data_IF_827143528604
#
_entry.id   IF_827143528604
#
_cell.length_a   1.000
_cell.length_b   1.000
_cell.length_c   1.000
_cell.angle_alpha   90.00
_cell.angle_beta   90.00
_cell.angle_gamma   90.00
#
_symmetry.space_group_name_H-M   'P 1'
#
loop_
_entity.id
_entity.type
_entity.pdbx_description
1 polymer ?
#
# COMPACT_ATOMS: atom_id res chain seq x y z
N UNK A 1 1.48 0.50 20.61
CA UNK A 1 2.19 -0.20 20.62
C UNK A 1 1.49 -1.72 20.08
N UNK A 2 1.50 -1.90 19.04
CA UNK A 2 0.88 -3.71 18.70
C UNK A 2 1.27 -3.94 17.45
N UNK A 3 2.58 -4.97 17.82
CA UNK A 3 3.44 -5.79 16.58
C UNK A 3 2.26 -6.73 16.51
N UNK A 4 1.29 -6.22 14.95
CA UNK A 4 0.40 -7.45 14.45
C UNK A 4 0.99 -7.60 13.07
N UNK A 5 1.94 -8.50 12.76
CA UNK A 5 1.98 -9.20 12.31
C UNK A 5 1.19 -11.01 12.44
N UNK A 6 0.20 -11.08 13.15
CA UNK A 6 -0.74 -12.01 13.73
C UNK A 6 -0.75 -12.89 11.83
N UNK A 7 -0.57 -13.95 11.94
CA UNK A 7 -0.96 -14.78 10.71
C UNK A 7 -2.71 -14.58 10.69
N UNK A 8 -2.86 -13.25 9.76
CA UNK A 8 -4.55 -13.18 9.50
C UNK A 8 -5.20 -14.57 8.81
N UNK A 9 -5.73 -15.09 9.85
CA UNK A 9 -6.40 -16.22 9.86
C UNK A 9 -7.69 -16.05 8.49
N UNK A 10 -7.79 -17.42 7.81
CA UNK A 10 -8.81 -17.71 6.86
C UNK A 10 -9.92 -16.72 6.73
N UNK A 11 -10.24 -17.30 8.08
CA UNK A 11 -11.59 -16.40 8.49
C UNK A 11 -11.98 -15.31 8.45
N UNK A 12 -10.98 -14.10 9.05
CA UNK A 12 -10.68 -13.38 8.53
C UNK A 12 -10.80 -12.58 7.67
N UNK A 13 -9.98 -13.00 6.54
CA UNK A 13 -9.85 -12.73 4.85
C UNK A 13 -11.27 -12.47 4.63
N UNK A 14 -12.11 -14.32 4.61
CA UNK A 14 -13.44 -14.65 4.21
C UNK A 14 -14.48 -13.53 4.96
N UNK A 15 -14.52 -12.56 5.95
CA UNK A 15 -15.08 -11.57 6.41
C UNK A 15 -14.74 -10.18 5.61
N UNK A 16 -13.36 -10.22 5.32
CA UNK A 16 -13.20 -8.81 4.55
C UNK A 16 -13.46 -9.13 3.00
N UNK A 17 -13.75 -10.38 2.54
CA UNK A 17 -13.70 -10.80 1.01
C UNK A 17 -15.28 -10.89 0.88
N UNK A 18 -16.53 -11.30 1.89
CA UNK A 18 -17.84 -11.17 2.44
C UNK A 18 -18.15 -9.32 2.11
N UNK A 19 -17.56 -8.52 2.84
CA UNK A 19 -18.15 -6.89 2.68
C UNK A 19 -17.69 -6.24 1.62
N UNK A 20 -16.48 -7.18 0.58
CA UNK A 20 -16.24 -6.58 -0.26
C UNK A 20 -16.91 -6.73 -1.74
N UNK A 21 -17.54 -7.98 -1.54
CA UNK A 21 -18.32 -9.11 -2.78
C UNK A 21 -20.02 -8.39 -2.57
N UNK A 22 -20.19 -7.61 -1.10
CA UNK A 22 -21.41 -7.13 -0.92
C UNK A 22 -21.67 -5.59 -0.85
N UNK A 23 -20.72 -4.82 -0.61
CA UNK A 23 -20.55 -3.96 -0.76
C UNK A 23 -21.02 -2.76 0.12
N UNK A 24 -20.79 -3.85 1.46
CA UNK A 24 -20.75 -3.34 2.79
C UNK A 24 -20.37 -3.61 3.64
N UNK A 25 -19.74 -3.30 5.13
CA UNK A 25 -19.23 -4.10 6.24
C UNK A 25 -20.42 -4.12 7.12
N UNK A 26 -20.31 -5.48 8.31
CA UNK A 26 -21.94 -5.15 8.83
C UNK A 26 -21.04 -5.01 10.77
N UNK A 27 -21.70 -3.91 11.15
CA UNK A 27 -21.06 -4.02 12.64
C UNK A 27 -22.48 -4.32 13.66
N UNK A 28 -22.18 -5.71 14.53
CA UNK A 28 -22.64 -6.31 15.16
C UNK A 28 -23.34 -5.32 16.41
N UNK A 29 -22.54 -4.53 17.12
CA UNK A 29 -22.98 -3.41 18.24
C UNK A 29 -22.12 -1.99 17.74
N UNK A 30 -22.87 -1.84 17.39
CA UNK A 30 -23.31 0.51 17.28
C UNK A 30 -24.82 0.67 18.31
N UNK A 31 -24.59 0.83 19.13
CA UNK A 31 -25.60 1.26 20.07
C UNK A 31 -26.45 0.18 20.48
N UNK A 32 -25.93 -1.03 20.70
CA UNK A 32 -26.56 -2.23 20.89
C UNK A 32 -27.60 -2.43 19.96
N UNK A 33 -27.67 -1.78 18.25
CA UNK A 33 -28.50 -2.40 16.92
C UNK A 33 -26.88 -2.85 16.10
N UNK A 34 -27.00 -3.86 15.73
CA UNK A 34 -26.98 -4.19 14.19
C UNK A 34 -27.34 -2.81 12.88
N UNK A 35 -25.76 -2.45 12.67
CA UNK A 35 -25.62 -1.62 11.43
C UNK A 35 -25.06 -1.79 10.06
N UNK A 36 -25.51 -1.38 8.95
CA UNK A 36 -24.82 -1.64 7.64
C UNK A 36 -23.80 -0.29 7.42
N UNK A 37 -22.45 -0.60 7.18
CA UNK A 37 -21.44 0.75 6.59
C UNK A 37 -21.33 0.26 5.05
N UNK A 38 -22.35 0.93 4.32
CA UNK A 38 -21.91 0.71 2.98
C UNK A 38 -21.00 1.60 2.49
N UNK A 39 -20.13 0.45 1.13
CA UNK A 39 -19.04 1.23 0.65
C UNK A 39 -19.03 1.30 -0.68
N UNK A 40 -18.82 2.97 -0.47
CA UNK A 40 -19.16 3.84 -1.90
C UNK A 40 -18.90 3.73 -3.12
N UNK A 41 -19.50 4.00 -4.26
CA UNK A 41 -19.10 3.86 -5.98
C UNK A 41 -18.42 5.14 -5.95
N UNK A 42 -17.80 5.52 -6.91
CA UNK A 42 -17.13 7.03 -7.34
C UNK A 42 -18.67 7.60 -7.65
N UNK A 43 -19.45 6.94 -8.52
CA UNK A 43 -20.76 7.81 -8.39
C UNK A 43 -21.42 8.76 -7.61
N UNK A 44 -21.66 8.20 -6.37
CA UNK A 44 -21.83 8.39 -4.73
C UNK A 44 -21.05 8.94 -4.18
N UNK A 45 -19.52 9.04 -4.22
CA UNK A 45 -18.53 10.19 -4.05
C UNK A 45 -18.70 11.60 -4.51
N UNK A 46 -18.80 11.69 -6.03
CA UNK A 46 -19.29 12.72 -6.54
C UNK A 46 -20.58 13.44 -6.08
N UNK A 47 -21.37 12.94 -5.30
CA UNK A 47 -22.70 13.49 -4.67
C UNK A 47 -21.93 14.18 -3.33
N UNK A 48 -21.26 13.41 -2.33
CA UNK A 48 -20.51 14.30 -1.53
C UNK A 48 -20.02 15.05 -1.97
N UNK A 49 -19.21 15.25 -2.71
CA UNK A 49 -17.90 16.29 -3.73
C UNK A 49 -18.99 17.58 -3.71
N UNK A 50 -20.07 17.62 -4.52
CA UNK A 50 -21.16 18.46 -4.21
C UNK A 50 -21.54 19.23 -3.00
N UNK A 51 -21.74 18.75 -1.59
CA UNK A 51 -21.77 19.30 -0.63
C UNK A 51 -20.47 19.81 0.02
N UNK A 52 -19.34 18.97 -0.84
CA UNK A 52 -17.88 20.16 -0.12
C UNK A 52 -17.88 21.10 -0.24
N UNK A 53 -18.28 21.45 -1.84
CA UNK A 53 -18.15 22.18 -2.63
C UNK A 53 -19.05 23.73 -1.73
N UNK A 54 -20.31 22.77 -1.65
CA UNK A 54 -21.18 23.72 -1.23
C UNK A 54 -20.80 24.65 0.25
N UNK A 55 -20.36 23.58 1.27
CA UNK A 55 -19.76 23.87 2.80
C UNK A 55 -18.53 24.88 2.25
N UNK A 56 -17.84 24.76 1.50
CA UNK A 56 -16.23 25.36 1.19
C UNK A 56 -16.52 26.72 1.11
N UNK A 57 -17.64 26.90 -0.06
CA UNK A 57 -18.04 28.35 -0.40
C UNK A 57 -18.79 28.97 0.54
N UNK A 58 -19.48 28.29 1.15
CA UNK A 58 -20.34 28.95 2.69
C UNK A 58 -19.15 29.60 3.80
N UNK A 59 -18.27 28.48 4.23
CA UNK A 59 -16.96 28.55 4.88
C UNK A 59 -16.34 30.16 4.23
N UNK A 60 -15.88 30.38 3.10
CA UNK A 60 -15.60 31.20 2.13
C UNK A 60 -16.27 33.20 2.20
N UNK A 61 -17.80 32.58 2.01
CA UNK A 61 -18.45 33.90 2.01
C UNK A 61 -18.67 34.25 3.82
N UNK A 62 -18.09 33.10 4.78
CA UNK A 62 -17.75 33.95 5.75
C UNK A 62 -16.62 34.50 6.53
N UNK A 63 -15.79 34.30 5.75
CA UNK A 63 -14.36 35.32 5.69
C UNK A 63 -13.22 34.11 6.23
N UNK A 64 -13.78 33.12 6.49
CA UNK A 64 -12.45 31.76 6.43
C UNK A 64 -11.48 31.70 5.65
N UNK A 65 -10.09 32.04 6.01
CA UNK A 65 -9.24 31.62 4.93
C UNK A 65 -8.96 30.39 4.44
N UNK A 66 -8.97 29.96 3.17
CA UNK A 66 -8.02 28.85 2.20
C UNK A 66 -6.84 28.32 2.92
N UNK A 67 -6.67 27.52 2.91
CA UNK A 67 -5.17 26.57 3.10
C UNK A 67 -4.25 27.02 2.67
N UNK A 68 -4.75 27.51 1.45
CA UNK A 68 -3.37 28.39 0.16
C UNK A 68 -3.03 29.85 1.15
N UNK A 69 -4.31 30.75 1.68
CA UNK A 69 -4.33 31.89 2.12
C UNK A 69 -3.77 31.61 3.55
N UNK A 70 -4.04 30.49 4.61
CA UNK A 70 -3.11 30.53 5.87
C UNK A 70 -2.06 30.11 5.86
N UNK A 71 -1.56 29.40 4.64
CA UNK A 71 0.12 29.30 4.43
C UNK A 71 0.58 30.44 4.52
N UNK A 72 -0.26 31.42 3.44
CA UNK A 72 1.39 32.58 2.94
C UNK A 72 1.06 33.40 4.28
N UNK A 73 0.01 33.87 5.19
CA UNK A 73 -0.26 34.30 6.81
C UNK A 73 1.16 33.57 7.70
N UNK A 74 1.39 32.53 7.88
CA UNK A 74 1.96 31.30 8.75
C UNK A 74 3.37 31.79 8.27
N UNK A 75 3.66 31.94 6.49
CA UNK A 75 4.94 32.18 6.56
C UNK A 75 5.34 33.73 7.01
N UNK A 76 4.28 34.36 6.69
CA UNK A 76 4.61 36.12 7.11
C UNK A 76 4.84 36.25 8.51
N UNK A 77 4.79 35.70 9.21
CA UNK A 77 4.65 35.51 10.61
C UNK A 77 6.08 34.41 11.19
N UNK A 78 6.19 33.86 10.05
CA UNK A 78 7.49 32.92 10.61
C UNK A 78 7.59 31.88 11.11
N UNK A 79 5.77 31.44 11.28
CA UNK A 79 5.37 30.48 11.97
C UNK A 79 5.53 28.87 11.56
N UNK A 80 5.85 29.19 10.02
CA UNK A 80 5.69 28.18 9.25
C UNK A 80 7.50 28.72 7.78
N UNK A 81 8.48 28.07 8.02
CA UNK A 81 9.24 27.93 7.23
C UNK A 81 9.31 27.45 6.03
N UNK A 82 9.56 28.02 4.40
CA UNK A 82 9.63 27.65 3.47
C UNK A 82 10.74 27.02 3.13
N UNK A 83 11.98 26.34 3.48
CA UNK A 83 12.71 25.50 4.24
C UNK A 83 12.41 24.10 4.74
N UNK A 84 11.06 24.14 5.77
CA UNK A 84 10.81 23.37 5.93
C UNK A 84 9.48 22.69 5.22
N UNK A 85 9.15 23.29 4.23
CA UNK A 85 8.18 22.93 3.09
C UNK A 85 8.80 22.44 2.05
N UNK A 86 10.19 22.82 1.63
CA UNK A 86 11.04 22.71 0.50
C UNK A 86 11.76 20.67 1.22
N UNK A 87 11.90 20.87 2.63
CA UNK A 87 12.43 19.87 3.06
C UNK A 87 11.61 18.75 2.94
N UNK A 88 10.11 19.11 3.43
CA UNK A 88 9.44 18.03 2.87
C UNK A 88 9.21 17.19 1.56
N UNK A 89 8.81 18.43 0.49
CA UNK A 89 8.92 17.83 -0.76
C UNK A 89 10.18 17.19 -1.39
N UNK A 90 11.48 17.91 -0.74
CA UNK A 90 12.69 16.60 -0.87
C UNK A 90 12.47 15.63 -0.82
N UNK A 91 12.02 15.11 0.47
CA UNK A 91 11.74 13.49 1.10
C UNK A 91 11.13 12.94 0.64
N UNK A 92 9.42 13.87 0.35
CA UNK A 92 8.95 12.88 -0.87
C UNK A 92 9.40 12.33 -2.02
N UNK A 93 10.25 13.17 -2.51
CA UNK A 93 10.74 13.09 -4.22
C UNK A 93 11.84 11.47 -4.04
N UNK A 94 12.32 11.47 -2.52
CA UNK A 94 13.62 10.84 -2.19
C UNK A 94 12.98 9.67 -1.67
N UNK A 95 11.48 9.43 -0.95
CA UNK A 95 11.07 8.22 -1.29
C UNK A 95 10.34 7.78 -2.39
N UNK A 96 9.97 8.65 -2.81
CA UNK A 96 9.66 7.91 -4.74
C UNK A 96 11.19 7.36 -4.77
N UNK A 97 11.76 7.59 -5.20
CA UNK A 97 13.25 7.42 -5.78
C UNK A 97 13.77 6.09 -4.79
N UNK A 98 13.01 6.12 -3.96
CA UNK A 98 13.56 4.81 -2.64
C UNK A 98 13.07 3.62 -3.29
N UNK A 99 11.52 4.00 -3.72
CA UNK A 99 10.61 2.81 -4.48
C UNK A 99 11.04 2.44 -5.83
N UNK A 100 11.38 3.57 -6.44
CA UNK A 100 12.19 3.00 -7.92
C UNK A 100 13.31 2.31 -7.77
N UNK A 101 14.00 2.92 -6.79
CA UNK A 101 15.33 2.03 -6.69
C UNK A 101 15.24 0.90 -6.63
N UNK A 102 14.54 0.10 -5.09
CA UNK A 102 13.72 -1.08 -4.84
C UNK A 102 13.20 -1.70 -5.85
N UNK A 103 12.92 -1.17 -6.73
CA UNK A 103 12.00 -2.11 -7.94
C UNK A 103 13.57 -2.69 -8.57
N UNK A 104 14.71 -1.83 -9.17
CA UNK A 104 15.62 -2.44 -9.37
C UNK A 104 16.45 -3.36 -8.87
N UNK A 105 16.30 -3.53 -7.70
CA UNK A 105 17.28 -4.44 -6.93
C UNK A 105 16.88 -5.69 -7.20
N UNK A 106 17.63 -6.89 -7.25
CA UNK A 106 17.49 -8.59 -7.41
C UNK A 106 18.24 -8.78 -5.69
N UNK A 107 19.23 -8.59 -5.02
CA UNK A 107 19.45 -8.55 -3.85
C UNK A 107 18.70 -8.37 -2.87
N UNK A 108 18.27 -9.57 -2.14
CA UNK A 108 17.69 -9.65 -0.37
C UNK A 108 18.00 -8.51 -0.03
N UNK A 109 19.36 -8.81 0.82
CA UNK A 109 20.12 -7.81 1.53
C UNK A 109 19.66 -5.83 1.17
N UNK A 110 19.56 -5.99 -0.16
CA UNK A 110 19.39 -4.39 -0.47
C UNK A 110 18.51 -4.33 -0.56
N UNK A 111 17.07 -4.86 -0.88
CA UNK A 111 16.07 -5.15 -0.60
C UNK A 111 15.37 -4.02 0.80
N UNK A 112 15.83 -5.48 1.87
CA UNK A 112 15.65 -4.93 3.19
C UNK A 112 16.19 -3.76 3.99
N UNK A 113 17.38 -3.50 2.75
CA UNK A 113 18.07 -1.85 3.94
C UNK A 113 17.04 -0.61 3.12
N UNK A 114 16.82 -1.00 1.89
CA UNK A 114 15.99 0.10 1.45
C UNK A 114 14.87 0.08 1.92
N UNK A 115 13.98 -0.97 2.25
CA UNK A 115 12.27 -1.00 2.97
C UNK A 115 12.75 -0.64 4.50
N UNK A 116 13.69 -0.69 5.22
CA UNK A 116 14.30 0.32 6.24
C UNK A 116 14.11 1.58 6.13
N UNK A 117 14.86 2.32 5.25
CA UNK A 117 15.24 3.40 4.63
C UNK A 117 13.44 4.39 4.79
N UNK A 118 12.84 3.52 3.35
CA UNK A 118 11.40 4.12 3.37
C UNK A 118 10.31 3.99 4.36
N UNK A 119 10.47 3.14 5.33
CA UNK A 119 9.91 3.02 6.45
C UNK A 119 9.94 4.00 7.47
N UNK A 120 11.47 4.72 7.90
CA UNK A 120 11.98 5.70 8.63
C UNK A 120 11.69 7.13 8.12
N UNK A 121 11.53 7.21 6.32
CA UNK A 121 11.72 8.37 6.00
C UNK A 121 10.10 8.93 5.37
N UNK A 122 9.03 7.59 5.35
CA UNK A 122 7.44 7.56 5.27
C UNK A 122 7.28 8.18 6.95
N UNK A 123 7.50 7.74 7.89
CA UNK A 123 7.37 8.30 9.50
C UNK A 123 7.90 10.14 9.73
N UNK A 124 9.01 10.23 8.86
CA UNK A 124 9.35 11.62 9.25
C UNK A 124 8.70 12.40 8.12
N UNK A 125 7.91 11.79 7.35
CA UNK A 125 7.01 12.73 6.23
C UNK A 125 5.38 12.60 6.95
N UNK A 126 5.24 11.86 7.39
CA UNK A 126 4.02 11.90 8.86
C UNK A 126 3.76 12.88 9.85
N UNK A 127 5.35 12.65 10.35
CA UNK A 127 5.20 13.12 11.72
C UNK A 127 5.18 14.92 11.11
N UNK A 128 5.93 15.37 10.05
CA UNK A 128 5.53 16.82 9.56
C UNK A 128 4.48 17.11 8.65
N UNK A 129 3.48 16.28 8.81
CA UNK A 129 2.18 16.05 7.44
C UNK A 129 1.17 16.50 9.07
N UNK A 130 1.56 16.25 10.68
CA UNK A 130 0.60 16.37 11.55
C UNK A 130 1.31 17.34 11.95
N UNK A 131 2.71 17.67 12.06
CA UNK A 131 2.19 19.54 12.47
C UNK A 131 1.87 20.83 11.69
N UNK A 132 2.05 20.03 10.17
CA UNK A 132 1.68 21.20 9.43
C UNK A 132 -0.12 21.47 9.90
N UNK A 133 -0.94 20.24 9.19
CA UNK A 133 -2.09 20.18 9.96
C UNK A 133 -2.68 21.33 11.21
N UNK A 134 -2.22 20.79 12.14
CA UNK A 134 -1.89 21.52 13.67
C UNK A 134 -2.17 22.92 13.56
N UNK A 135 -1.23 23.22 12.24
CA UNK A 135 -1.53 25.19 12.21
C UNK A 135 -2.82 25.21 11.39
N UNK A 136 -3.14 24.33 10.76
CA UNK A 136 -4.37 24.71 9.57
C UNK A 136 -5.89 24.81 9.61
N UNK A 137 -5.89 24.27 11.34
CA UNK A 137 -7.14 24.07 11.90
C UNK A 137 -8.17 24.82 11.51
N UNK A 138 -7.77 26.34 11.30
CA UNK A 138 -8.95 27.39 10.92
C UNK A 138 -8.63 27.54 9.28
N UNK A 139 -9.21 26.75 8.57
CA UNK A 139 -9.89 26.70 6.91
C UNK A 139 -11.03 26.32 6.22
N UNK A 140 -11.14 26.75 5.28
CA UNK A 140 -12.74 26.55 4.88
C UNK A 140 -12.50 25.10 4.21
N UNK A 141 -11.89 24.98 3.72
CA UNK A 141 -11.49 22.83 3.78
C UNK A 141 -11.50 22.48 5.22
N UNK A 142 -10.83 22.74 5.84
CA UNK A 142 -10.99 21.90 7.51
C UNK A 142 -12.69 21.95 7.97
N UNK A 143 -13.58 23.65 7.88
CA UNK A 143 -14.38 23.76 8.11
C UNK A 143 -15.98 22.53 7.20
N UNK A 144 -15.17 22.95 5.62
CA UNK A 144 -15.86 21.89 4.87
C UNK A 144 -15.98 20.29 5.02
N UNK A 145 -14.55 19.88 5.29
CA UNK A 145 -14.44 18.37 5.80
C UNK A 145 -15.10 17.95 7.01
N UNK A 146 -15.03 18.76 8.08
CA UNK A 146 -16.18 18.45 9.03
C UNK A 146 -17.69 18.39 8.78
N UNK A 147 -17.96 19.48 8.10
CA UNK A 147 -19.92 19.19 7.87
C UNK A 147 -19.83 17.83 6.78
N UNK A 148 -18.64 17.55 5.85
CA UNK A 148 -18.79 16.02 4.98
C UNK A 148 -18.65 15.28 5.76
N UNK A 149 -17.94 15.22 6.99
CA UNK A 149 -18.17 13.60 7.98
C UNK A 149 -19.71 13.72 8.38
N UNK A 150 -20.41 14.33 8.85
CA UNK A 150 -21.68 14.40 8.90
C UNK A 150 -22.77 13.95 7.49
N UNK A 151 -22.62 14.37 6.90
CA UNK A 151 -22.71 13.70 5.18
C UNK A 151 -22.59 12.55 4.94
N UNK A 152 -21.04 12.04 4.98
CA UNK A 152 -20.60 10.77 5.02
C UNK A 152 -21.36 10.00 5.91
N UNK A 153 -22.23 9.49 7.35
CA UNK A 153 -22.69 9.52 7.88
C UNK A 153 -23.76 8.59 7.38
N UNK A 154 -24.79 9.78 6.95
CA UNK A 154 -26.15 9.33 5.89
C UNK A 154 -26.12 8.79 5.16
N UNK A 155 -24.66 8.76 4.04
CA UNK A 155 -24.48 8.24 3.19
C UNK A 155 -24.38 6.82 3.22
N UNK A 156 -24.02 6.38 4.35
CA UNK A 156 -22.44 5.24 4.64
C UNK A 156 -23.38 4.44 6.02
N UNK A 157 -24.23 4.72 6.81
CA UNK A 157 -24.64 4.24 7.84
C UNK A 157 -26.12 3.63 8.02
N UNK A 158 -26.66 2.49 7.79
CA UNK A 158 -28.12 2.03 7.17
C UNK A 158 -28.79 0.74 8.42
N UNK A 159 -29.43 0.98 9.10
CA UNK A 159 -30.27 -0.35 9.40
C UNK A 159 -30.53 -1.38 8.90
N UNK A 160 -30.46 -0.88 7.48
CA UNK A 160 -30.68 -2.41 6.17
C UNK A 160 -29.67 -2.70 5.31
N UNK A 161 -29.23 -3.76 5.14
CA UNK A 161 -28.48 -4.14 3.68
C UNK A 161 -28.70 -3.89 2.57
N UNK A 162 -29.97 -3.38 2.57
CA UNK A 162 -30.67 -2.49 1.08
C UNK A 162 -30.04 -1.14 0.81
N UNK A 163 -29.58 -0.62 1.92
CA UNK A 163 -29.53 0.82 2.48
C UNK A 163 -30.43 1.79 2.12
N UNK A 164 -32.16 1.22 2.52
CA UNK A 164 -32.83 2.07 2.21
C UNK A 164 -33.66 2.92 3.86
N UNK A 165 -32.86 2.40 4.93
CA UNK A 165 -33.21 3.49 6.04
C UNK A 165 -31.89 3.65 6.53
N UNK A 166 -31.29 4.88 6.60
CA UNK A 166 -30.16 5.12 7.08
C UNK A 166 -31.22 5.58 8.64
N UNK A 167 -29.84 5.78 9.43
CA UNK A 167 -29.42 6.37 11.01
C UNK A 167 -29.52 7.60 10.96
N UNK A 168 -29.12 8.13 10.04
CA UNK A 168 -28.88 9.49 10.15
C UNK A 168 -29.46 10.94 9.01
N UNK A 169 -30.65 10.27 9.55
CA UNK A 169 -31.87 11.56 8.76
C UNK A 169 -31.13 13.29 8.68
N UNK A 170 -32.07 14.04 8.66
CA UNK A 170 -31.46 15.58 8.64
C UNK A 170 -31.40 15.67 9.96
N UNK A 171 -32.83 15.31 10.30
CA UNK A 171 -33.10 15.90 11.32
C UNK A 171 -32.37 15.03 12.96
N UNK A 172 -31.74 14.14 12.47
CA UNK A 172 -30.57 13.34 13.18
C UNK A 172 -29.16 13.93 13.76
N UNK A 173 -29.15 14.53 12.32
CA UNK A 173 -27.56 15.22 12.19
C UNK A 173 -27.85 16.92 12.34
N UNK A 174 -28.98 17.17 12.69
CA UNK A 174 -29.23 18.88 13.05
C UNK A 174 -28.80 18.56 14.72
N UNK A 175 -28.92 17.41 15.24
CA UNK A 175 -29.05 17.10 16.43
C UNK A 175 -28.13 16.13 17.14
N UNK A 176 -27.20 15.83 16.36
CA UNK A 176 -25.59 15.02 17.01
C UNK A 176 -25.07 15.65 17.61
N UNK A 177 -24.79 15.17 18.84
CA UNK A 177 -23.68 15.70 19.70
C UNK A 177 -22.34 15.41 19.15
N UNK A 178 -21.25 16.12 19.18
CA UNK A 178 -19.66 15.30 19.09
C UNK A 178 -19.57 13.80 19.38
N UNK A 179 -19.91 13.58 20.89
CA UNK A 179 -19.52 12.23 21.02
C UNK A 179 -20.36 11.61 20.38
N UNK A 180 -21.54 11.64 20.06
CA UNK A 180 -21.93 10.65 18.83
C UNK A 180 -21.64 10.66 17.40
N UNK A 181 -21.41 11.65 16.97
CA UNK A 181 -20.56 12.10 15.49
C UNK A 181 -19.17 11.39 15.87
N UNK A 182 -18.27 11.43 16.42
CA UNK A 182 -17.02 10.56 17.37
C UNK A 182 -17.41 9.38 17.19
N UNK A 183 -18.36 8.57 18.00
CA UNK A 183 -18.58 7.14 17.66
C UNK A 183 -19.02 6.47 16.56
N UNK A 184 -19.88 7.50 15.73
CA UNK A 184 -19.96 6.76 14.15
C UNK A 184 -19.06 6.49 13.51
N UNK A 185 -18.23 8.05 13.45
CA UNK A 185 -17.08 8.11 12.68
C UNK A 185 -16.04 6.93 12.83
N UNK A 186 -16.39 6.38 14.65
CA UNK A 186 -14.89 5.52 15.03
C UNK A 186 -15.28 4.49 14.20
N UNK A 187 -16.84 3.78 14.42
CA UNK A 187 -17.55 2.34 13.62
C UNK A 187 -17.48 2.75 12.22
N UNK A 188 -17.59 3.40 11.97
CA UNK A 188 -16.88 3.92 10.21
C UNK A 188 -15.73 3.29 9.87
N UNK A 189 -14.78 3.85 10.94
CA UNK A 189 -13.40 3.77 10.76
C UNK A 189 -13.13 2.20 11.24
N UNK A 190 -13.40 1.62 12.01
CA UNK A 190 -13.07 0.41 12.62
C UNK A 190 -13.27 -0.66 11.44
N UNK A 191 -14.76 -0.57 10.96
CA UNK A 191 -14.98 -1.32 9.48
C UNK A 191 -14.63 -1.35 8.21
N UNK A 192 -14.20 0.12 7.89
CA UNK A 192 -13.05 -0.03 6.79
C UNK A 192 -11.95 0.09 6.87
N UNK A 193 -11.19 0.23 8.28
CA UNK A 193 -9.59 -0.15 8.31
C UNK A 193 -9.10 -1.87 8.13
N UNK A 194 -10.47 -3.02 8.22
CA UNK A 194 -10.10 -3.82 8.16
C UNK A 194 -10.33 -4.19 6.86
N UNK A 195 -10.15 -3.36 5.52
CA UNK A 195 -10.91 -3.19 4.46
C UNK A 195 -9.10 -2.57 3.94
N UNK A 196 -8.17 -2.89 4.52
CA UNK A 196 -6.85 -1.99 4.44
C UNK A 196 -6.10 -2.45 2.82
N UNK A 197 -5.52 -1.86 1.42
CA UNK A 197 -4.62 -2.20 0.74
C UNK A 197 -3.91 -3.57 1.34
N UNK A 198 -3.06 -3.77 2.64
CA UNK A 198 -2.57 -4.85 3.20
C UNK A 198 -3.48 -5.91 2.97
N UNK A 199 -4.71 -6.02 3.74
CA UNK A 199 -5.44 -6.73 3.48
C UNK A 199 -6.18 -7.22 2.11
N UNK A 200 -6.48 -6.65 1.51
CA UNK A 200 -6.77 -6.78 -0.21
C UNK A 200 -5.88 -7.22 -0.97
N UNK A 201 -4.58 -7.06 -0.78
CA UNK A 201 -3.33 -7.77 -1.30
C UNK A 201 -3.50 -9.20 -0.83
N UNK A 202 -3.52 -9.61 0.64
CA UNK A 202 -3.50 -10.66 0.93
C UNK A 202 -4.84 -11.53 0.69
N UNK A 203 -6.37 -10.94 0.55
CA UNK A 203 -7.27 -11.69 0.08
C UNK A 203 -6.81 -12.01 -1.50
N UNK A 204 -6.01 -11.28 -2.46
CA UNK A 204 -5.86 -11.36 -3.62
C UNK A 204 -5.04 -12.56 -3.93
N UNK A 205 -4.16 -12.50 -3.32
CA UNK A 205 -3.24 -14.15 -3.46
C UNK A 205 -4.06 -15.49 -2.61
N UNK A 206 -4.95 -15.20 -1.80
CA UNK A 206 -5.58 -16.20 -1.38
C UNK A 206 -6.36 -17.37 -2.23
N UNK A 207 -6.07 -19.13 -2.18
CA UNK A 207 -6.74 -19.84 -2.75
C UNK A 207 -7.85 -19.44 -2.83
N UNK A 208 -8.98 -19.58 -2.00
CA UNK A 208 -10.48 -19.20 -2.27
C UNK A 208 -10.70 -18.39 -3.34
N UNK A 209 -10.35 -17.03 -3.14
CA UNK A 209 -10.73 -16.39 -3.96
C UNK A 209 -10.31 -16.26 -5.36
N UNK A 210 -9.03 -16.70 -5.41
CA UNK A 210 -8.21 -17.05 -6.96
C UNK A 210 -9.18 -18.14 -7.67
N UNK A 211 -9.34 -19.22 -7.09
CA UNK A 211 -10.57 -20.16 -7.44
C UNK A 211 -12.09 -19.71 -8.17
N UNK A 212 -12.19 -18.87 -7.40
CA UNK A 212 -13.62 -17.97 -7.68
C UNK A 212 -12.94 -17.07 -8.58
N UNK A 213 -12.37 -16.18 -8.64
CA UNK A 213 -11.97 -14.92 -9.25
C UNK A 213 -11.45 -15.83 -11.08
N UNK A 214 -10.78 -17.13 -11.06
CA UNK A 214 -10.22 -17.18 -12.35
C UNK A 214 -11.55 -17.93 -13.07
N UNK A 215 -12.91 -18.82 -12.40
CA UNK A 215 -14.15 -19.49 -13.16
C UNK A 215 -14.71 -18.29 -13.53
N UNK A 216 -14.53 -16.73 -13.68
CA UNK A 216 -15.38 -15.87 -13.84
C UNK A 216 -14.07 -15.11 -15.35
N UNK A 217 -13.06 -16.24 -15.75
CA UNK A 217 -12.09 -15.20 -16.55
C UNK A 217 -11.62 -14.01 -16.93
N UNK A 218 -11.23 -13.23 -15.68
CA UNK A 218 -11.22 -12.30 -14.78
C UNK A 218 -12.44 -11.02 -15.51
N UNK A 219 -13.52 -11.72 -16.10
CA UNK A 219 -14.50 -10.72 -16.53
C UNK A 219 -15.14 -10.10 -14.90
N UNK A 220 -14.86 -8.81 -14.58
CA UNK A 220 -15.27 -8.25 -13.55
C UNK A 220 -16.84 -8.24 -13.79
N UNK A 221 -17.60 -8.26 -14.89
CA UNK A 221 -19.05 -8.66 -15.06
C UNK A 221 -19.41 -9.17 -14.82
N UNK A 222 -18.89 -10.56 -14.66
CA UNK A 222 -19.72 -11.76 -14.63
C UNK A 222 -19.53 -12.11 -12.79
N UNK A 223 -18.10 -11.87 -12.42
CA UNK A 223 -17.60 -11.96 -11.21
C UNK A 223 -18.46 -10.96 -10.16
N UNK A 224 -18.89 -9.66 -10.32
CA UNK A 224 -19.85 -9.48 -9.39
C UNK A 224 -21.23 -9.28 -10.07
N UNK A 225 -21.56 -9.43 -11.19
CA UNK A 225 -23.35 -9.75 -11.63
C UNK A 225 -23.30 -8.22 -12.16
N UNK A 226 -22.15 -7.14 -11.87
CA UNK A 226 -23.03 -5.71 -12.95
C UNK A 226 -21.87 -4.49 -13.07
N UNK A 227 -22.30 -4.25 -13.94
CA UNK A 227 -21.17 -3.04 -14.68
C UNK A 227 -19.99 -2.43 -13.89
N UNK A 228 -18.97 -2.31 -13.86
CA UNK A 228 -17.94 -1.69 -13.50
C UNK A 228 -18.23 -0.21 -12.72
N UNK A 229 -18.99 0.63 -13.82
CA UNK A 229 -19.23 2.09 -13.16
C UNK A 229 -20.59 1.60 -11.60
N UNK A 230 -20.87 0.42 -11.93
CA UNK A 230 -21.69 0.63 -10.35
C UNK A 230 -20.81 -0.08 -9.39
N UNK A 231 -19.75 -0.22 -9.09
CA UNK A 231 -19.22 -0.71 -8.34
C UNK A 231 -18.22 -0.10 -7.48
N UNK A 232 -18.02 -0.80 -6.26
CA UNK A 232 -17.86 0.02 -4.76
C UNK A 232 -15.97 0.27 -5.32
N UNK A 233 -15.58 1.25 -4.51
CA UNK A 233 -13.76 1.29 -4.98
C UNK A 233 -13.18 -0.10 -4.35
N UNK A 234 -13.75 -0.13 -3.22
CA UNK A 234 -12.79 -1.81 -2.94
C UNK A 234 -13.16 -3.12 -3.70
N UNK A 235 -14.17 -3.27 -4.57
CA UNK A 235 -14.81 -3.98 -5.52
C UNK A 235 -13.80 -3.76 -6.54
N UNK A 236 -13.73 -2.74 -7.68
CA UNK A 236 -12.96 -2.49 -7.92
C UNK A 236 -11.37 -2.75 -7.86
N UNK A 237 -10.50 -2.27 -6.50
CA UNK A 237 -9.61 -2.67 -5.90
C UNK A 237 -9.14 -4.20 -5.79
N UNK A 238 -10.20 -4.63 -5.21
CA UNK A 238 -9.60 -6.13 -5.45
C UNK A 238 -9.48 -6.40 -6.96
N UNK A 239 -10.42 -6.53 -7.61
CA UNK A 239 -10.15 -6.80 -9.02
C UNK A 239 -9.05 -6.59 -9.64
N UNK A 240 -8.78 -5.40 -9.50
CA UNK A 240 -7.13 -4.92 -10.08
C UNK A 240 -6.27 -5.42 -9.70
N UNK A 241 -6.16 -5.84 -8.42
CA UNK A 241 -5.00 -6.12 -7.37
C UNK A 241 -5.05 -7.79 -7.98
N UNK A 242 -5.98 -8.07 -8.09
CA UNK A 242 -6.26 -9.60 -8.25
C UNK A 242 -5.75 -9.89 -9.58
N UNK A 243 -6.13 -9.14 -10.34
CA UNK A 243 -5.33 -9.45 -11.85
C UNK A 243 -3.90 -9.19 -11.99
N UNK A 244 -3.54 -8.27 -11.39
CA UNK A 244 -1.95 -8.44 -10.88
C UNK A 244 -1.35 -9.29 -10.03
N UNK A 245 -1.66 -9.61 -9.00
CA UNK A 245 -1.07 -10.90 -8.65
C UNK A 245 -1.22 -12.46 -10.02
N UNK A 246 -2.41 -12.34 -10.41
CA UNK A 246 -2.23 -12.88 -11.36
C UNK A 246 -1.63 -13.33 -12.34
N UNK A 247 -1.27 -11.72 -12.94
CA UNK A 247 -0.06 -11.98 -13.86
C UNK A 247 0.98 -11.79 -13.38
N UNK A 248 1.08 -11.60 -12.19
CA UNK A 248 2.94 -11.98 -11.73
C UNK A 248 2.99 -12.93 -11.48
N UNK A 249 2.26 -13.87 -11.50
CA UNK A 249 2.30 -15.42 -11.14
C UNK A 249 2.25 -16.19 -12.33
N UNK A 250 2.43 -15.80 -13.68
CA UNK A 250 1.71 -16.16 -15.12
C UNK A 250 2.70 -15.98 -15.95
N UNK A 251 3.53 -14.48 -15.23
CA UNK A 251 4.64 -14.05 -16.12
C UNK A 251 6.07 -14.42 -16.06
N UNK A 252 6.30 -15.54 -15.13
CA UNK A 252 7.51 -15.98 -15.42
C UNK A 252 7.40 -17.24 -15.38
N UNK A 253 8.39 -17.94 -16.08
CA UNK A 253 8.42 -19.45 -16.10
C UNK A 253 8.83 -20.21 -14.56
N UNK A 254 9.80 -19.49 -13.88
CA UNK A 254 10.05 -19.33 -12.65
C UNK A 254 8.92 -19.35 -11.87
N UNK A 255 8.59 -20.47 -10.96
CA UNK A 255 7.60 -20.39 -9.89
C UNK A 255 8.06 -19.93 -8.48
N UNK A 256 7.11 -19.05 -7.90
CA UNK A 256 7.28 -18.51 -6.43
C UNK A 256 7.91 -19.58 -5.64
N UNK A 257 9.11 -19.35 -5.03
CA UNK A 257 8.87 -20.06 -2.94
C UNK A 257 7.80 -19.95 -2.36
N UNK A 258 7.20 -21.29 -1.38
CA UNK A 258 6.56 -21.31 -1.11
C UNK A 258 6.09 -19.86 0.54
N UNK A 259 7.11 -19.36 0.82
CA UNK A 259 7.21 -18.67 1.45
C UNK A 259 6.99 -16.84 0.97
N UNK A 260 7.29 -16.53 -0.23
CA UNK A 260 6.65 -15.95 -0.67
C UNK A 260 5.61 -15.65 -1.11
N UNK A 261 5.14 -16.92 -1.92
CA UNK A 261 3.30 -16.57 -2.39
C UNK A 261 2.47 -16.28 -1.33
N UNK A 262 2.81 -16.83 -0.15
CA UNK A 262 2.01 -16.30 0.92
C UNK A 262 1.84 -15.02 1.48
N UNK A 263 3.06 -14.14 0.84
CA UNK A 263 2.91 -12.65 1.03
C UNK A 263 3.14 -12.18 0.18
N UNK A 264 2.21 -10.82 -0.25
CA UNK A 264 1.92 -10.13 -1.69
C UNK A 264 3.47 -8.95 -1.59
N UNK A 265 3.63 -8.53 -0.57
CA UNK A 265 5.19 -7.42 -0.78
C UNK A 265 6.01 -8.33 -1.23
N UNK A 266 6.52 -9.85 -0.56
CA UNK A 266 7.85 -11.03 -1.33
C UNK A 266 7.17 -10.94 -2.49
N UNK A 267 6.40 -11.41 -2.85
CA UNK A 267 6.14 -11.65 -4.31
C UNK A 267 5.76 -10.75 -5.62
N UNK A 268 5.59 -9.70 -4.83
CA UNK A 268 5.97 -8.33 -5.74
C UNK A 268 7.37 -8.50 -6.06
N UNK A 269 8.06 -8.22 -4.89
CA UNK A 269 9.79 -8.07 -4.94
C UNK A 269 10.20 -9.28 -5.32
N UNK A 270 10.17 -10.18 -5.32
CA UNK A 270 10.31 -11.51 -6.00
C UNK A 270 10.46 -11.12 -7.69
N UNK A 271 8.89 -10.75 -7.90
CA UNK A 271 9.21 -10.70 -9.73
C UNK A 271 9.60 -9.51 -10.47
N UNK A 272 9.89 -8.57 -9.34
CA UNK A 272 10.79 -7.60 -10.15
C UNK A 272 12.41 -8.02 -9.85
N UNK A 273 12.92 -8.61 -8.97
CA UNK A 273 13.91 -9.26 -9.57
C UNK A 273 14.21 -10.49 -10.07
N UNK A 274 12.82 -11.06 -10.80
CA UNK A 274 12.92 -12.09 -11.73
C UNK A 274 13.56 -11.15 -12.96
N UNK A 275 12.48 -10.66 -13.01
CA UNK A 275 12.59 -9.63 -14.46
C UNK A 275 13.93 -8.55 -14.51
N UNK A 276 14.18 -8.04 -13.39
CA UNK A 276 15.73 -7.48 -13.72
C UNK A 276 16.38 -8.50 -14.02
N UNK A 277 16.62 -9.81 -13.38
CA UNK A 277 17.94 -10.70 -14.11
C UNK A 277 17.81 -11.22 -15.44
N UNK A 278 16.97 -11.50 -15.72
CA UNK A 278 16.20 -11.61 -16.83
C UNK A 278 16.57 -10.56 -18.33
N UNK A 279 16.33 -9.03 -17.38
CA UNK A 279 16.91 -7.82 -18.46
C UNK A 279 18.41 -8.24 -18.27
N UNK A 280 19.41 -8.63 -17.56
CA UNK A 280 20.51 -8.40 -17.38
C UNK A 280 20.95 -9.48 -18.07
N UNK A 281 20.17 -10.61 -18.04
CA UNK A 281 20.84 -11.98 -19.03
C UNK A 281 20.67 -11.71 -20.72
N UNK A 282 19.53 -11.20 -21.15
CA UNK A 282 19.28 -10.63 -22.57
C UNK A 282 19.99 -9.88 -22.85
N UNK A 283 20.52 -8.56 -22.35
CA UNK A 283 21.67 -7.55 -22.75
C UNK A 283 22.84 -8.63 -22.76
N UNK A 284 23.45 -9.77 -22.13
CA UNK A 284 24.63 -10.27 -22.43
C UNK A 284 24.14 -11.67 -23.15
N UNK A 285 23.76 -11.15 -24.55
CA UNK A 285 24.05 -12.52 -25.11
C UNK A 285 25.33 -13.88 -25.48
N UNK A 286 25.17 -14.52 -24.80
CA UNK A 286 25.90 -15.75 -25.32
C UNK A 286 27.49 -15.55 -23.77
N UNK A 287 27.77 -15.09 -23.15
CA UNK A 287 28.41 -15.21 -21.80
C UNK A 287 28.04 -15.80 -20.92
N UNK A 288 29.20 -16.36 -20.37
CA UNK A 288 28.79 -16.73 -18.70
C UNK A 288 29.01 -15.45 -17.70
N UNK A 289 27.54 -14.89 -17.50
CA UNK A 289 27.02 -14.05 -16.74
C UNK A 289 27.27 -14.38 -15.25
N UNK A 290 28.40 -13.82 -14.33
CA UNK A 290 28.45 -14.04 -13.38
C UNK A 290 27.58 -12.72 -12.47
N UNK A 291 26.71 -13.28 -11.56
CA UNK A 291 25.78 -12.25 -10.82
C UNK A 291 26.80 -12.04 -9.80
N UNK A 292 27.62 -11.31 -9.75
CA UNK A 292 28.34 -10.37 -8.65
C UNK A 292 27.70 -10.08 -7.16
N UNK A 293 27.98 -10.57 -6.34
CA UNK A 293 27.18 -10.47 -4.75
C UNK A 293 25.81 -11.00 -4.62
N UNK A 294 25.21 -12.52 -4.94
CA UNK A 294 24.51 -12.93 -5.00
C UNK A 294 24.68 -14.34 -4.35
N UNK A 295 23.40 -14.53 -3.26
CA UNK A 295 23.73 -15.26 -2.77
C UNK A 295 23.51 -17.03 -3.58
N UNK A 296 24.11 -18.50 -2.56
CA UNK A 296 22.94 -19.29 -3.45
C UNK A 296 21.09 -18.87 -3.32
N UNK A 297 20.69 -18.60 -1.73
CA UNK A 297 19.76 -18.20 -1.93
C UNK A 297 18.72 -17.31 -3.07
N UNK A 298 19.59 -16.31 -3.07
CA UNK A 298 19.16 -15.50 -4.51
C UNK A 298 19.18 -15.93 -6.09
N UNK A 299 20.13 -16.70 -6.23
CA UNK A 299 20.05 -17.69 -7.78
C UNK A 299 19.10 -18.36 -7.46
N UNK A 300 19.33 -19.25 -6.15
CA UNK A 300 17.78 -20.12 -6.04
C UNK A 300 16.10 -19.69 -5.98
N UNK A 301 15.99 -18.56 -5.21
CA UNK A 301 14.81 -17.65 -5.59
C UNK A 301 14.54 -17.47 -6.69
N UNK A 302 15.81 -16.49 -7.73
CA UNK A 302 14.97 -16.38 -9.13
C UNK A 302 15.09 -17.19 -10.16
N UNK A 303 15.73 -18.63 -9.55
CA UNK A 303 15.62 -19.47 -10.89
C UNK A 303 16.06 -19.93 -11.78
N UNK A 304 17.66 -19.70 -11.39
CA UNK A 304 19.23 -19.86 -11.93
C UNK A 304 19.41 -20.85 -11.52
N UNK A 305 19.45 -22.03 -10.49
CA UNK A 305 19.81 -23.42 -10.27
C UNK A 305 20.31 -24.26 -10.61
N UNK A 306 18.91 -24.25 -11.81
CA UNK A 306 19.16 -25.55 -13.14
C UNK A 306 19.14 -25.14 -14.14
N UNK A 307 20.77 -24.18 -14.54
CA UNK A 307 21.48 -24.77 -15.48
C UNK A 307 22.88 -24.74 -15.47
N UNK A 308 23.88 -25.69 -15.13
CA UNK A 308 25.23 -25.95 -15.68
C UNK A 308 26.31 -24.80 -15.52
N UNK A 309 26.17 -24.12 -14.46
CA UNK A 309 27.23 -23.17 -14.15
C UNK A 309 27.10 -22.75 -12.91
N UNK A 310 27.00 -23.71 -11.97
CA UNK A 310 26.80 -23.48 -10.13
C UNK A 310 28.41 -23.76 -10.10
N UNK A 311 29.03 -25.00 -10.87
CA UNK A 311 30.78 -24.86 -10.77
C UNK A 311 31.61 -23.83 -10.92
N UNK A 312 30.73 -22.99 -11.52
CA UNK A 312 31.71 -21.35 -11.49
C UNK A 312 31.96 -20.49 -10.46
N UNK A 313 31.46 -20.37 -9.53
CA UNK A 313 30.97 -19.84 -8.26
C UNK A 313 31.87 -19.64 -7.28
N UNK A 314 32.50 -21.60 -6.54
CA UNK A 314 33.47 -21.63 -5.74
C UNK A 314 34.70 -21.45 -5.93
N UNK A 315 35.27 -21.41 -6.90
CA UNK A 315 36.82 -21.03 -6.75
C UNK A 315 37.55 -19.74 -7.33
N UNK A 316 37.07 -18.64 -6.35
CA UNK A 316 38.08 -17.83 -6.33
C UNK A 316 38.50 -17.39 -4.73
N UNK A 317 38.00 -17.93 -3.82
CA UNK A 317 38.24 -17.69 -1.63
C UNK A 317 39.42 -18.68 -1.95
N UNK A 318 40.24 -19.34 -2.20
CA UNK A 318 41.37 -20.13 -2.42
C UNK A 318 42.51 -20.00 -2.41
N UNK A 319 43.03 -18.64 -3.06
CA UNK A 319 44.09 -18.74 -2.73
C UNK A 319 44.56 -18.65 -1.17
N UNK A 320 45.44 -19.95 -0.35
CA UNK A 320 45.89 -19.27 0.73
C UNK A 320 47.36 -18.79 0.60
N UNK A 321 47.42 -17.78 1.24
CA UNK A 321 48.70 -17.17 1.33
C UNK A 321 49.69 -18.22 1.82
N UNK A 322 50.33 -18.61 1.14
CA UNK A 322 51.37 -19.59 1.68
C UNK A 322 52.41 -18.67 2.13
N UNK A 323 52.76 -18.75 3.01
CA UNK A 323 54.09 -17.60 3.83
C UNK A 323 55.22 -18.45 3.38
N UNK A 324 55.41 -19.20 2.81
CA UNK A 324 57.04 -19.64 1.72
C UNK A 324 56.87 -19.23 0.76
N UNK A 325 56.34 -18.47 0.03
CA UNK A 325 56.90 -17.14 -0.96
C UNK A 325 56.82 -16.04 -1.03
N UNK A 326 57.76 -15.83 0.25
CA UNK A 326 58.08 -14.51 1.09
C UNK A 326 59.23 -14.89 1.01
N UNK A 327 60.16 -15.86 1.39
CA UNK A 327 61.44 -16.31 1.04
C UNK A 327 62.52 -16.29 0.33
N UNK A 328 62.12 -16.65 -0.79
CA UNK A 328 63.21 -16.65 -2.22
C UNK A 328 63.20 -15.48 -3.13
N UNK A 329 62.87 -14.09 -2.33
CA UNK A 329 63.40 -13.29 -3.22
C UNK A 329 64.59 -12.43 -2.63
N UNK A 330 65.23 -12.89 -1.18
CA UNK A 330 66.60 -12.59 -0.87
C UNK A 330 67.70 -13.41 -0.50
N UNK A 331 68.21 -14.29 -1.71
CA UNK A 331 69.59 -15.10 -0.81
C UNK A 331 69.75 -16.00 -2.58
N UNK A 332 70.86 -15.74 -3.04
CA UNK A 332 71.95 -15.78 -3.80
C UNK A 332 72.23 -15.80 -4.82
N UNK A 333 73.36 -14.84 -4.92
CA UNK A 333 74.44 -14.39 -6.01
C UNK A 333 75.39 -16.09 -5.57
N UNK A 334 76.05 -17.03 -6.99
CA UNK A 334 77.29 -17.06 -7.14
C UNK A 334 76.96 -18.25 -8.03
N UNK A 335 76.93 -17.85 -9.73
CA UNK A 335 78.37 -18.14 -10.23
C UNK A 335 78.54 -16.98 -11.27
#
# INVERSE_FOLDING_TARGET
MLNLDEKLTDSFLRQIYSSIVNGFSAESDFDGKSVFIKHLSPVEHSEIDQHYDHYFAMARNQGLYTEEEKIKELKEFGLLSDDKERNLEQKQIYLKNLKETKKNLFLNSDIEKINNQIKSTEKEVLDYIYEKNELLELTAEKFAGKKINEIYLKYTIFEDKLFQKTIYTEEVLENITENNLYRAISCYNRCIEKISNKNIKKLAICSFFQNAFFLCDDNIFDFYGKPICYLTYYQVELANVAKYFKYILTSSDVTPPEDVLNNPEKLEDWHHSVKNVEKIINKHEGGATSIMGATADDLKRIGLDNQKKVDMFKNENQKEFNIYDAINVFGSKQK
#
